data_IF_361758311372
#
_entry.id   IF_361758311372
#
_cell.length_a   1.000
_cell.length_b   1.000
_cell.length_c   1.000
_cell.angle_alpha   90.00
_cell.angle_beta   90.00
_cell.angle_gamma   90.00
#
_symmetry.space_group_name_H-M   'P 1'
#
loop_
_entity.id
_entity.type
_entity.pdbx_description
1 polymer ?
#
# COMPACT_ATOMS: atom_id res chain seq x y z
N UNK A 1 79.06 39.04 -39.56
CA UNK A 1 78.14 37.76 -38.66
C UNK A 1 76.61 38.16 -40.15
N UNK A 2 76.24 36.74 -40.22
CA UNK A 2 75.22 36.40 -40.75
C UNK A 2 74.69 34.58 -40.09
N UNK A 3 73.62 34.32 -39.22
CA UNK A 3 73.06 33.28 -38.31
C UNK A 3 72.51 32.80 -39.43
N UNK A 4 73.34 31.56 -39.45
CA UNK A 4 72.74 30.45 -40.33
C UNK A 4 71.07 29.96 -39.60
N UNK A 5 69.87 30.26 -40.73
CA UNK A 5 68.85 30.12 -39.66
C UNK A 5 68.73 28.61 -39.99
N UNK A 6 68.21 27.53 -38.85
CA UNK A 6 67.92 25.75 -38.67
C UNK A 6 66.96 25.80 -39.78
N UNK A 7 67.62 25.12 -41.10
CA UNK A 7 66.83 24.57 -41.76
C UNK A 7 65.97 23.39 -41.38
N UNK A 8 64.45 23.41 -41.24
CA UNK A 8 63.28 22.77 -41.29
C UNK A 8 63.54 21.50 -41.75
N UNK A 9 64.07 21.17 -42.68
CA UNK A 9 63.68 19.55 -43.18
C UNK A 9 64.55 18.71 -42.60
N UNK A 10 64.66 18.27 -41.36
CA UNK A 10 65.55 17.14 -41.08
C UNK A 10 65.09 16.96 -39.35
N UNK A 11 64.50 15.68 -39.57
CA UNK A 11 64.46 14.08 -39.30
C UNK A 11 63.27 13.49 -39.61
N UNK A 12 62.73 12.79 -40.78
CA UNK A 12 61.57 12.04 -40.86
C UNK A 12 61.27 11.25 -39.85
N UNK A 13 62.17 10.39 -38.94
CA UNK A 13 61.76 9.82 -37.81
C UNK A 13 61.16 10.43 -36.89
N UNK A 14 61.32 11.89 -36.52
CA UNK A 14 60.38 12.90 -35.60
C UNK A 14 59.20 12.71 -35.78
N UNK A 15 58.67 13.07 -37.13
CA UNK A 15 57.76 13.15 -37.82
C UNK A 15 56.62 11.82 -37.80
N UNK A 16 57.64 10.80 -38.29
CA UNK A 16 56.68 9.27 -37.84
C UNK A 16 57.01 9.19 -35.97
N UNK A 17 57.52 9.55 -35.18
CA UNK A 17 57.44 9.89 -33.77
C UNK A 17 56.42 10.53 -33.23
N UNK A 18 56.00 11.45 -33.84
CA UNK A 18 55.05 12.07 -33.61
C UNK A 18 53.70 11.67 -34.16
N UNK A 19 53.49 11.43 -35.38
CA UNK A 19 52.43 10.44 -35.48
C UNK A 19 52.44 9.38 -34.56
N UNK A 20 52.94 8.58 -34.53
CA UNK A 20 52.98 7.43 -33.94
C UNK A 20 52.26 7.52 -31.96
N UNK A 21 52.84 9.64 -31.45
CA UNK A 21 52.52 9.66 -30.44
C UNK A 21 51.21 10.31 -30.25
N UNK A 22 50.45 10.80 -31.71
CA UNK A 22 49.23 11.48 -31.66
C UNK A 22 48.36 10.27 -31.93
N UNK A 23 48.68 9.19 -32.65
CA UNK A 23 48.01 8.07 -32.62
C UNK A 23 47.86 7.21 -31.50
N UNK A 24 48.89 6.81 -30.48
CA UNK A 24 48.95 6.81 -29.03
C UNK A 24 47.89 7.37 -28.03
N UNK A 25 48.34 8.65 -27.97
CA UNK A 25 47.15 9.66 -27.49
C UNK A 25 46.03 9.63 -27.76
N UNK A 26 45.32 9.38 -28.60
CA UNK A 26 43.92 9.32 -29.74
C UNK A 26 43.48 7.64 -29.05
N UNK A 27 44.29 6.83 -28.84
CA UNK A 27 43.96 5.37 -28.97
C UNK A 27 43.44 5.72 -27.62
N UNK A 28 44.71 6.17 -26.28
CA UNK A 28 44.47 6.48 -24.82
C UNK A 28 43.25 6.98 -24.93
N UNK A 29 42.84 8.30 -25.43
CA UNK A 29 41.44 8.77 -25.21
C UNK A 29 40.61 8.27 -25.37
N UNK A 30 40.55 7.48 -26.52
CA UNK A 30 39.38 6.76 -26.52
C UNK A 30 38.76 5.40 -25.80
N UNK A 31 40.09 4.97 -25.02
CA UNK A 31 39.83 3.76 -23.78
C UNK A 31 39.16 4.76 -23.00
N UNK A 32 39.51 5.68 -22.51
CA UNK A 32 39.18 6.46 -21.64
C UNK A 32 37.74 7.00 -21.75
N UNK A 33 37.41 6.97 -22.71
CA UNK A 33 35.83 7.46 -23.35
C UNK A 33 35.10 6.06 -23.54
N UNK A 34 35.42 5.32 -23.78
CA UNK A 34 34.67 4.07 -23.64
C UNK A 34 34.77 3.82 -22.43
N UNK A 35 35.79 3.64 -21.39
CA UNK A 35 35.36 3.29 -20.11
C UNK A 35 34.19 3.74 -19.16
N UNK A 36 34.29 5.30 -19.69
CA UNK A 36 33.66 6.07 -19.16
C UNK A 36 31.79 5.55 -19.58
N UNK A 37 31.92 5.50 -20.69
CA UNK A 37 30.39 5.11 -21.32
C UNK A 37 30.27 3.65 -20.57
N UNK A 38 31.42 3.01 -20.55
CA UNK A 38 30.72 1.67 -19.56
C UNK A 38 30.32 1.77 -18.34
N UNK A 39 30.97 2.60 -17.26
CA UNK A 39 31.02 3.37 -16.01
C UNK A 39 29.59 3.52 -16.17
N UNK A 40 29.05 4.22 -16.79
CA UNK A 40 27.63 5.14 -16.94
C UNK A 40 26.78 4.11 -17.31
N UNK A 41 27.12 3.53 -18.59
CA UNK A 41 25.69 1.89 -18.84
C UNK A 41 25.76 0.98 -17.55
N UNK A 42 26.52 0.97 -16.89
CA UNK A 42 26.25 0.22 -15.29
C UNK A 42 26.04 0.84 -14.41
N UNK A 43 26.29 2.01 -14.19
CA UNK A 43 25.58 2.90 -13.40
C UNK A 43 23.91 3.05 -13.66
N UNK A 44 23.17 2.73 -14.65
CA UNK A 44 21.85 2.59 -15.38
C UNK A 44 21.18 3.89 -14.90
N UNK A 45 21.37 5.10 -15.11
CA UNK A 45 21.33 6.13 -14.94
C UNK A 45 19.21 6.39 -15.26
N UNK A 46 18.85 7.14 -14.74
CA UNK A 46 17.28 7.17 -14.92
C UNK A 46 17.32 8.34 -15.22
N UNK A 47 16.25 8.94 -16.37
CA UNK A 47 15.97 10.19 -16.70
C UNK A 47 14.00 10.40 -16.08
N UNK A 48 14.29 11.44 -15.01
CA UNK A 48 12.52 11.19 -14.72
C UNK A 48 11.58 12.41 -15.82
N UNK A 49 10.33 11.98 -15.94
CA UNK A 49 9.62 12.57 -16.84
C UNK A 49 8.42 12.93 -16.07
N UNK A 50 8.11 14.01 -15.45
CA UNK A 50 6.72 14.61 -15.22
C UNK A 50 5.81 15.00 -16.01
N UNK A 51 4.71 13.90 -16.21
CA UNK A 51 3.22 14.25 -16.87
C UNK A 51 1.96 14.43 -15.97
N UNK A 52 1.36 15.59 -16.05
CA UNK A 52 0.15 16.12 -15.11
C UNK A 52 -0.87 15.71 -16.53
N UNK A 53 -1.57 14.47 -15.59
CA UNK A 53 -2.83 13.95 -16.64
C UNK A 53 -3.90 14.09 -15.25
N UNK A 54 -5.13 13.38 -15.92
CA UNK A 54 -5.96 13.43 -15.12
C UNK A 54 -6.17 12.02 -14.19
N UNK A 55 -6.25 12.52 -12.88
CA UNK A 55 -6.13 11.06 -11.81
C UNK A 55 -7.12 10.01 -11.83
N UNK A 56 -7.03 8.65 -11.81
CA UNK A 56 -8.02 7.84 -11.95
C UNK A 56 -8.75 8.45 -10.45
N UNK A 57 -10.26 7.65 -10.59
CA UNK A 57 -11.05 7.60 -8.89
C UNK A 57 -10.43 7.08 -8.26
N UNK A 58 -10.11 7.69 -6.51
CA UNK A 58 -9.61 6.51 -5.43
C UNK A 58 -10.43 6.05 -5.36
N UNK A 59 -10.26 5.16 -4.47
CA UNK A 59 -10.52 4.00 -4.04
C UNK A 59 -10.85 4.58 -2.51
N UNK A 60 -11.98 4.31 -1.53
CA UNK A 60 -12.54 5.10 -0.52
C UNK A 60 -12.86 3.56 0.53
N UNK A 61 -12.03 3.63 1.20
CA UNK A 61 -12.22 2.65 2.59
C UNK A 61 -12.68 2.97 3.77
N UNK A 62 -14.08 3.01 4.70
CA UNK A 62 -14.90 3.71 5.56
C UNK A 62 -14.47 2.18 6.56
N UNK A 63 -13.78 2.77 7.74
CA UNK A 63 -13.55 2.26 8.89
C UNK A 63 -14.62 2.71 10.50
N UNK A 64 -14.81 2.05 11.14
CA UNK A 64 -15.49 2.34 12.08
C UNK A 64 -14.54 3.22 12.52
N UNK A 65 -15.24 4.23 13.99
CA UNK A 65 -13.82 5.42 14.53
C UNK A 65 -13.03 5.06 15.08
N UNK A 66 -13.48 3.41 16.11
CA UNK A 66 -12.53 3.21 16.48
C UNK A 66 -12.81 1.39 16.73
N UNK A 67 -12.31 0.28 17.75
CA UNK A 67 -12.82 -0.89 17.87
C UNK A 67 -13.99 -0.51 18.75
N UNK A 68 -15.02 -1.88 19.09
CA UNK A 68 -16.04 -2.12 19.95
C UNK A 68 -15.28 -1.63 21.21
N UNK A 69 -15.94 -0.96 22.03
CA UNK A 69 -15.66 -0.49 23.25
C UNK A 69 -16.87 -1.34 24.44
N UNK A 70 -17.97 -1.78 23.83
CA UNK A 70 -18.72 -2.67 24.70
C UNK A 70 -17.86 -3.37 25.56
N UNK A 71 -16.86 -3.67 26.49
CA UNK A 71 -16.33 -4.56 26.90
C UNK A 71 -16.84 -5.58 28.27
N UNK A 72 -18.37 -5.75 28.06
CA UNK A 72 -19.23 -6.73 28.71
C UNK A 72 -19.04 -7.70 27.69
N UNK A 73 -19.70 -6.87 26.57
CA UNK A 73 -19.94 -8.01 25.33
C UNK A 73 -18.55 -8.74 24.89
N UNK A 74 -17.39 -8.10 24.98
CA UNK A 74 -16.22 -8.33 24.17
C UNK A 74 -15.80 -9.27 25.25
N UNK A 75 -15.96 -9.51 26.48
CA UNK A 75 -15.92 -10.60 27.60
C UNK A 75 -16.66 -11.87 27.32
N UNK A 76 -17.57 -11.53 27.29
CA UNK A 76 -18.31 -12.77 27.11
C UNK A 76 -18.53 -13.40 25.50
N UNK A 77 -18.46 -12.72 24.52
CA UNK A 77 -17.51 -13.09 23.31
C UNK A 77 -16.21 -13.97 23.46
N UNK A 78 -15.81 -13.61 24.29
CA UNK A 78 -14.01 -13.93 24.55
C UNK A 78 -14.50 -15.41 25.36
N UNK A 79 -15.26 -15.12 26.45
CA UNK A 79 -15.31 -16.88 27.48
C UNK A 79 -16.69 -17.70 26.40
N UNK A 80 -17.08 -17.53 25.46
CA UNK A 80 -17.66 -18.17 24.28
C UNK A 80 -16.70 -18.67 23.54
N UNK A 81 -15.56 -18.11 22.57
CA UNK A 81 -14.42 -18.61 22.37
C UNK A 81 -13.71 -19.55 23.28
N UNK A 82 -13.53 -19.55 24.20
CA UNK A 82 -12.57 -20.21 25.05
C UNK A 82 -13.55 -21.33 25.51
N UNK A 83 -14.72 -21.58 25.86
CA UNK A 83 -15.32 -22.61 26.03
C UNK A 83 -16.32 -23.41 24.59
N UNK A 84 -15.65 -23.49 23.50
CA UNK A 84 -15.72 -23.34 21.89
C UNK A 84 -17.13 -23.17 21.72
N UNK A 85 -17.96 -22.24 22.80
CA UNK A 85 -19.39 -21.93 21.85
C UNK A 85 -19.56 -21.18 20.55
N UNK A 86 -18.41 -20.23 20.23
CA UNK A 86 -18.65 -19.91 18.92
C UNK A 86 -17.60 -19.87 18.25
N UNK A 87 -17.31 -19.68 17.49
CA UNK A 87 -16.33 -19.71 16.16
C UNK A 87 -15.13 -18.58 15.94
N UNK A 88 -13.49 -18.56 15.39
CA UNK A 88 -13.27 -17.10 15.29
C UNK A 88 -14.14 -16.31 14.72
N UNK A 89 -14.63 -16.83 13.72
CA UNK A 89 -15.28 -16.33 12.76
C UNK A 89 -16.60 -15.45 13.18
N UNK A 90 -17.23 -15.97 14.53
CA UNK A 90 -18.25 -15.73 14.91
C UNK A 90 -17.75 -14.07 15.74
N UNK A 91 -16.96 -14.79 16.79
CA UNK A 91 -16.08 -13.31 17.54
C UNK A 91 -16.05 -12.78 16.19
N UNK A 92 -15.45 -12.36 15.37
CA UNK A 92 -14.96 -11.16 14.39
C UNK A 92 -16.51 -10.98 13.85
N UNK A 93 -17.34 -11.58 13.50
CA UNK A 93 -19.06 -10.88 13.23
C UNK A 93 -20.15 -10.22 14.60
N UNK A 94 -19.67 -10.63 15.87
CA UNK A 94 -20.34 -10.40 16.63
C UNK A 94 -20.11 -8.81 17.22
N UNK A 95 -18.19 -8.84 17.36
CA UNK A 95 -17.63 -7.94 17.74
C UNK A 95 -17.48 -6.86 16.81
N UNK A 96 -17.52 -6.55 15.39
CA UNK A 96 -17.38 -5.62 14.71
C UNK A 96 -18.63 -4.77 14.23
N UNK A 97 -18.40 -3.88 13.55
CA UNK A 97 -19.76 -3.13 12.89
C UNK A 97 -19.88 -4.06 11.65
N UNK A 98 -20.55 -3.54 11.56
CA UNK A 98 -21.50 -4.09 10.13
C UNK A 98 -21.08 -2.76 9.29
N UNK A 99 -20.91 -2.32 8.35
CA UNK A 99 -20.78 -1.17 7.65
C UNK A 99 -21.94 -1.09 6.29
N UNK A 100 -22.86 -0.54 5.92
CA UNK A 100 -23.47 0.25 7.12
C UNK A 100 -24.71 -0.54 8.08
N UNK A 101 -24.50 -0.16 8.82
CA UNK A 101 -25.73 -0.51 10.12
C UNK A 101 -26.45 0.14 9.55
N UNK A 102 -27.74 -0.80 9.22
CA UNK A 102 -29.23 -0.15 8.79
C UNK A 102 -29.06 0.90 7.90
N UNK A 103 -29.75 0.90 6.89
CA UNK A 103 -29.99 1.90 5.66
C UNK A 103 -29.25 3.17 5.54
N UNK A 104 -28.10 2.53 5.42
CA UNK A 104 -26.74 3.58 4.92
C UNK A 104 -26.92 3.43 3.34
N UNK A 105 -26.38 4.71 2.81
CA UNK A 105 -26.43 4.43 1.35
C UNK A 105 -25.62 6.13 0.92
N UNK A 106 -24.59 5.82 -0.04
CA UNK A 106 -23.95 7.10 -0.75
C UNK A 106 -24.84 7.76 -1.72
N UNK A 107 -24.78 8.56 -2.16
CA UNK A 107 -25.47 9.43 -2.76
C UNK A 107 -24.48 10.67 -3.73
N UNK A 108 -24.56 10.14 -4.84
CA UNK A 108 -23.57 10.85 -6.15
C UNK A 108 -24.51 12.36 -7.05
N UNK A 109 -24.04 12.96 -6.82
CA UNK A 109 -24.77 14.18 -7.39
C UNK A 109 -23.88 14.23 -9.03
N UNK A 110 -24.52 13.59 -10.15
CA UNK A 110 -23.95 13.55 -11.15
C UNK A 110 -25.21 14.13 -12.18
N UNK A 111 -25.67 15.37 -12.29
CA UNK A 111 -26.64 15.60 -13.27
C UNK A 111 -28.02 15.07 -13.30
N UNK A 112 -28.39 13.72 -12.47
CA UNK A 112 -29.03 13.37 -12.10
C UNK A 112 -28.56 12.17 -10.51
N UNK A 113 -28.86 12.58 -9.56
CA UNK A 113 -29.08 12.10 -8.35
C UNK A 113 -29.63 10.30 -8.58
N UNK A 114 -28.20 10.04 -8.19
CA UNK A 114 -28.14 8.43 -7.99
C UNK A 114 -27.62 7.73 -6.85
N UNK A 115 -28.36 6.85 -6.10
CA UNK A 115 -28.03 6.33 -4.96
C UNK A 115 -27.30 4.69 -5.14
N UNK A 116 -26.52 4.76 -4.51
CA UNK A 116 -25.70 3.32 -4.08
C UNK A 116 -26.04 3.00 -2.80
N UNK A 117 -26.50 1.90 -2.65
CA UNK A 117 -26.71 1.02 -0.89
C UNK A 117 -25.22 0.50 -0.87
N UNK A 118 -24.96 1.18 0.55
CA UNK A 118 -23.55 0.54 1.54
C UNK A 118 -24.11 -0.54 2.38
N UNK A 119 -23.54 -2.03 2.52
CA UNK A 119 -22.35 -2.05 1.41
C UNK A 119 -23.53 -2.63 0.06
N UNK A 120 -22.85 -3.20 -0.70
CA UNK A 120 -23.63 -3.85 -2.21
C UNK A 120 -22.88 -2.82 -3.34
N UNK A 121 -23.67 -3.48 -4.31
CA UNK A 121 -23.89 -3.07 -5.81
C UNK A 121 -24.27 -2.18 -6.38
N UNK A 122 -23.90 -0.82 -7.15
CA UNK A 122 -24.93 -0.15 -7.16
C UNK A 122 -23.72 0.60 -8.38
N UNK A 123 -24.48 1.95 -8.87
CA UNK A 123 -24.45 1.81 -10.78
C UNK A 123 -22.66 2.75 -10.23
N UNK A 124 -22.38 3.04 -9.15
CA UNK A 124 -21.29 3.89 -9.60
C UNK A 124 -19.86 2.59 -8.67
N UNK A 125 -20.46 1.62 -8.65
CA UNK A 125 -18.98 0.76 -7.84
C UNK A 125 -19.77 -0.36 -7.14
N UNK A 126 -19.01 -0.76 -6.39
CA UNK A 126 -19.45 -2.32 -5.22
C UNK A 126 -18.53 -1.69 -4.24
N UNK A 127 -19.53 -2.08 -2.85
CA UNK A 127 -19.04 -1.83 -1.57
C UNK A 127 -18.41 -3.61 -0.97
N UNK A 128 -17.07 -4.06 -0.29
CA UNK A 128 -16.69 -4.59 -0.19
C UNK A 128 -16.12 -4.80 1.08
N UNK A 129 -16.58 -5.82 1.97
CA UNK A 129 -16.55 -5.80 3.34
C UNK A 129 -14.73 -6.49 3.99
N UNK A 130 -13.98 -5.89 4.69
CA UNK A 130 -12.74 -7.17 4.81
C UNK A 130 -12.34 -6.80 6.35
N UNK A 131 -11.44 -7.51 6.95
CA UNK A 131 -11.06 -7.25 8.44
C UNK A 131 -9.91 -7.13 8.42
N UNK A 132 -9.99 -5.94 9.57
CA UNK A 132 -8.40 -5.71 9.83
C UNK A 132 -7.82 -6.02 11.18
N UNK A 133 -7.01 -5.96 11.61
CA UNK A 133 -6.50 -6.35 12.82
C UNK A 133 -5.49 -4.80 13.46
N UNK A 134 -6.37 -3.57 13.54
CA UNK A 134 -5.63 -2.66 14.03
C UNK A 134 -5.46 -3.01 15.98
N UNK A 135 -4.57 -1.57 16.06
CA UNK A 135 -3.56 -1.85 17.61
C UNK A 135 -4.75 -0.32 18.31
N UNK A 136 -5.62 -1.10 19.39
CA UNK A 136 -6.23 -0.65 20.34
C UNK A 136 -5.44 -0.26 21.95
N UNK A 137 -5.28 0.90 21.73
CA UNK A 137 -3.73 1.23 23.00
C UNK A 137 -5.41 1.50 24.27
N UNK A 138 -5.30 0.61 25.11
CA UNK A 138 -4.50 -0.26 25.83
C UNK A 138 -4.78 -1.56 25.56
N UNK A 139 -5.79 -1.72 24.71
CA UNK A 139 -5.97 -3.33 24.85
C UNK A 139 -5.54 -4.27 23.61
N UNK A 140 -3.99 -3.61 23.14
CA UNK A 140 -3.92 -4.67 21.83
C UNK A 140 -3.99 -4.52 20.81
N UNK A 141 -4.30 -5.59 19.92
CA UNK A 141 -5.00 -5.89 18.94
C UNK A 141 -6.21 -6.30 18.67
N UNK A 142 -7.02 -5.69 18.09
CA UNK A 142 -8.35 -5.94 17.71
C UNK A 142 -8.79 -5.75 16.46
N UNK A 143 -9.91 -6.63 15.96
CA UNK A 143 -10.47 -6.94 15.02
C UNK A 143 -11.38 -5.88 14.49
N UNK A 144 -11.59 -5.35 13.04
CA UNK A 144 -12.21 -4.15 12.78
C UNK A 144 -12.67 -4.99 11.68
N UNK A 145 -13.68 -4.53 11.36
CA UNK A 145 -14.65 -4.76 9.84
C UNK A 145 -14.71 -3.24 9.50
N UNK A 146 -13.68 -2.82 8.45
CA UNK A 146 -13.91 -2.34 7.42
C UNK A 146 -14.79 -2.44 5.83
N UNK A 147 -15.77 -1.34 4.97
CA UNK A 147 -15.81 -1.69 3.46
C UNK A 147 -14.95 -0.62 2.92
N UNK A 148 -14.91 -1.47 1.80
CA UNK A 148 -13.87 -0.65 0.52
C UNK A 148 -14.66 -0.59 -0.34
N UNK A 149 -14.81 0.76 -0.65
CA UNK A 149 -15.65 0.98 -2.53
C UNK A 149 -14.81 1.09 -3.50
N UNK A 150 -14.94 -0.12 -4.65
CA UNK A 150 -15.03 -0.34 -5.40
C UNK A 150 -15.79 0.69 -6.88
N UNK A 151 -14.77 1.39 -7.33
CA UNK A 151 -15.43 2.35 -8.11
C UNK A 151 -15.84 1.40 -9.22
N UNK A 152 -16.94 2.07 -10.75
CA UNK A 152 -17.12 1.37 -11.75
C UNK A 152 -15.98 2.25 -12.63
N UNK A 153 -16.04 1.59 -13.80
CA UNK A 153 -15.49 2.23 -15.43
C UNK A 153 -16.03 3.57 -15.29
N UNK A 154 -16.91 3.63 -15.04
CA UNK A 154 -18.12 4.86 -14.87
C UNK A 154 -17.37 6.22 -14.40
N UNK A 155 -17.06 5.60 -13.09
CA UNK A 155 -16.39 6.77 -12.49
C UNK A 155 -14.98 7.20 -12.78
N UNK A 156 -14.20 6.31 -13.13
CA UNK A 156 -13.27 5.94 -14.03
C UNK A 156 -12.96 7.09 -15.74
N UNK A 157 -14.25 6.98 -16.20
CA UNK A 157 -14.12 7.83 -16.96
C UNK A 157 -15.35 9.07 -17.13
N UNK A 158 -15.28 9.00 -16.13
CA UNK A 158 -16.44 10.50 -15.90
C UNK A 158 -15.45 11.57 -16.07
N UNK A 159 -15.91 12.97 -16.89
CA UNK A 159 -15.15 13.65 -17.51
C UNK A 159 -14.43 15.05 -16.51
N UNK A 160 -15.51 15.11 -15.38
CA UNK A 160 -15.41 15.96 -14.59
C UNK A 160 -14.21 15.43 -13.08
N UNK A 161 -13.48 17.02 -13.03
CA UNK A 161 -12.51 16.97 -11.50
C UNK A 161 -13.37 16.51 -10.24
N UNK A 162 -14.64 16.87 -9.92
CA UNK A 162 -15.32 17.09 -8.57
C UNK A 162 -16.27 16.06 -8.83
N UNK A 163 -16.33 15.78 -7.92
CA UNK A 163 -17.91 14.42 -7.08
C UNK A 163 -18.13 15.38 -6.18
N UNK A 164 -19.17 15.50 -5.78
CA UNK A 164 -20.03 15.30 -4.37
C UNK A 164 -20.82 14.20 -4.56
N UNK A 165 -20.45 13.67 -2.86
CA UNK A 165 -21.26 12.14 -2.41
C UNK A 165 -20.99 13.00 -0.87
N UNK A 166 -22.79 12.28 -0.80
CA UNK A 166 -23.35 12.66 0.45
C UNK A 166 -23.51 10.92 0.98
N UNK A 167 -22.59 10.55 2.35
CA UNK A 167 -22.99 9.38 2.70
C UNK A 167 -23.74 9.44 3.92
N UNK A 168 -25.07 8.94 3.73
CA UNK A 168 -25.77 8.27 5.20
C UNK A 168 -25.21 7.57 5.68
N UNK A 169 -25.08 7.43 7.12
CA UNK A 169 -24.50 6.55 7.89
C UNK A 169 -25.44 6.81 9.37
N UNK A 170 -25.15 5.29 9.98
CA UNK A 170 -25.77 5.36 11.18
C UNK A 170 -24.77 5.37 12.15
N UNK A 171 -25.03 5.77 13.28
CA UNK A 171 -23.67 6.05 14.46
C UNK A 171 -23.85 4.73 15.43
N UNK A 172 -22.82 4.12 15.75
CA UNK A 172 -22.82 3.51 16.73
C UNK A 172 -22.13 3.83 17.80
N UNK A 173 -22.22 4.71 18.91
CA UNK A 173 -21.64 4.98 20.13
C UNK A 173 -20.46 3.94 20.45
N UNK A 174 -20.99 2.91 20.61
CA UNK A 174 -20.03 1.65 21.16
C UNK A 174 -18.92 1.56 19.78
N UNK A 175 -18.95 2.41 18.54
CA UNK A 175 -17.54 1.88 17.60
C UNK A 175 -16.96 3.60 17.46
N UNK A 176 -17.29 5.12 18.32
CA UNK A 176 -17.12 6.04 17.97
C UNK A 176 -15.62 6.66 18.59
N UNK A 177 -14.94 6.80 17.95
CA UNK A 177 -13.42 7.48 18.70
C UNK A 177 -13.82 8.10 20.03
N UNK A 178 -12.24 8.56 20.47
CA UNK A 178 -12.71 9.33 21.91
C UNK A 178 -12.51 10.92 21.52
N UNK A 179 -11.98 11.13 20.20
CA UNK A 179 -12.29 12.16 19.85
C UNK A 179 -13.33 12.89 18.72
N UNK A 180 -14.83 11.79 19.24
CA UNK A 180 -15.85 12.60 18.24
C UNK A 180 -15.67 12.07 16.89
N UNK A 181 -15.40 10.91 16.35
CA UNK A 181 -15.29 10.53 15.43
C UNK A 181 -16.36 8.80 15.24
N UNK A 182 -17.49 9.12 14.17
CA UNK A 182 -18.10 8.30 14.12
C UNK A 182 -17.55 7.17 12.91
N UNK A 183 -16.68 7.34 12.34
CA UNK A 183 -15.71 6.75 11.31
C UNK A 183 -14.55 7.75 10.48
N UNK A 184 -13.54 6.71 10.16
CA UNK A 184 -12.27 7.04 9.41
C UNK A 184 -12.89 6.66 7.83
N UNK A 185 -12.16 7.61 6.63
CA UNK A 185 -12.46 7.45 5.57
C UNK A 185 -11.14 7.37 5.06
N UNK A 186 -10.86 6.26 4.27
CA UNK A 186 -9.29 5.70 4.45
C UNK A 186 -9.03 6.08 2.52
N UNK A 187 -8.28 7.17 2.09
CA UNK A 187 -8.58 7.47 0.48
C UNK A 187 -7.09 6.71 0.14
N UNK A 188 -7.29 6.41 -1.11
CA UNK A 188 -5.96 5.39 -1.47
C UNK A 188 -6.32 5.16 -2.71
N UNK A 189 -5.49 4.55 -3.77
CA UNK A 189 -5.56 3.74 -4.89
C UNK A 189 -5.83 2.58 -5.07
N UNK A 190 -5.34 1.72 -6.48
CA UNK A 190 -5.84 -0.10 -6.55
C UNK A 190 -5.48 -1.01 -4.81
N UNK A 191 -4.06 -0.30 -4.92
CA UNK A 191 -3.36 -1.02 -3.61
C UNK A 191 -4.45 -0.87 -2.22
N UNK A 192 -3.98 -2.14 -1.66
CA UNK A 192 -4.72 -2.37 -0.18
C UNK A 192 -4.38 -1.56 0.91
N UNK A 193 -5.09 -0.78 1.19
CA UNK A 193 -4.76 0.21 2.42
C UNK A 193 -4.17 -0.51 3.58
N UNK A 194 -3.13 0.18 4.37
CA UNK A 194 -2.80 0.56 5.69
C UNK A 194 -4.16 1.13 6.47
N UNK A 195 -5.07 0.29 7.56
CA UNK A 195 -5.69 0.59 7.84
C UNK A 195 -4.90 1.31 9.83
N UNK A 196 -3.39 0.94 10.14
CA UNK A 196 -3.23 0.59 11.30
C UNK A 196 -2.68 -0.69 11.59
N UNK A 197 -3.03 -1.19 10.60
CA UNK A 197 -2.42 -2.92 10.63
C UNK A 197 -0.77 -2.88 10.85
N UNK A 198 -0.22 -2.15 10.19
CA UNK A 198 0.83 -2.05 9.67
C UNK A 198 1.55 -0.92 10.51
N UNK A 199 2.72 -1.10 11.62
CA UNK A 199 3.05 -0.38 12.53
C UNK A 199 4.09 0.35 12.41
N UNK A 200 4.79 1.75 12.39
CA UNK A 200 6.12 2.32 11.68
C UNK A 200 7.00 1.86 13.03
N UNK A 201 6.44 1.63 14.11
CA UNK A 201 7.22 1.26 15.31
C UNK A 201 7.78 -0.20 15.15
N UNK A 202 7.34 -1.09 14.59
CA UNK A 202 7.61 -2.44 14.65
C UNK A 202 8.43 -2.67 12.50
N UNK A 203 7.85 -2.06 11.62
CA UNK A 203 7.92 -1.76 10.51
C UNK A 203 9.50 -0.98 10.40
N UNK A 204 9.91 0.03 11.02
CA UNK A 204 10.73 1.27 10.84
C UNK A 204 10.11 2.10 9.89
N UNK A 205 11.27 3.38 9.90
CA UNK A 205 10.60 4.09 8.88
C UNK A 205 10.35 3.63 7.84
N UNK A 206 9.31 3.71 7.08
CA UNK A 206 8.98 4.24 6.20
C UNK A 206 7.91 2.61 5.39
N UNK A 207 7.19 2.52 6.61
CA UNK A 207 5.98 1.72 6.28
C UNK A 207 4.88 2.48 5.73
N UNK A 208 4.54 1.77 4.78
CA UNK A 208 3.05 2.33 3.83
C UNK A 208 1.97 3.17 4.90
N UNK A 209 2.20 4.23 4.53
CA UNK A 209 0.90 4.71 5.11
C UNK A 209 -0.32 5.41 4.26
N UNK A 210 -1.42 5.08 5.18
CA UNK A 210 -2.79 5.43 3.85
C UNK A 210 -3.64 6.43 4.39
N UNK A 211 -3.78 7.85 3.57
CA UNK A 211 -4.47 9.24 4.26
C UNK A 211 -5.78 8.57 4.63
N UNK A 212 -5.83 9.36 5.70
CA UNK A 212 -7.28 9.33 6.41
C UNK A 212 -7.89 10.09 6.94
N UNK A 213 -9.18 10.25 7.12
CA UNK A 213 -10.14 11.31 7.81
C UNK A 213 -11.11 11.05 8.80
N UNK A 214 -11.24 11.50 9.70
CA UNK A 214 -12.00 11.31 11.14
C UNK A 214 -13.89 11.89 10.29
N UNK A 215 -14.77 11.60 9.95
CA UNK A 215 -15.86 11.86 9.82
C UNK A 215 -16.75 11.82 10.96
N UNK A 216 -17.25 13.54 11.45
CA UNK A 216 -18.10 13.64 12.11
C UNK A 216 -19.71 13.36 12.09
N UNK A 217 -20.41 13.13 13.05
CA UNK A 217 -21.99 12.98 12.39
C UNK A 217 -22.55 14.36 12.04
N UNK A 218 -23.59 14.70 11.09
CA UNK A 218 -23.66 15.41 10.50
C UNK A 218 -22.51 16.73 9.45
N UNK A 219 -21.51 16.16 9.14
CA UNK A 219 -20.28 17.16 9.15
C UNK A 219 -20.45 17.32 7.85
N UNK A 220 -20.63 18.30 6.91
CA UNK A 220 -20.40 18.96 5.55
C UNK A 220 -18.40 18.62 5.43
N UNK A 221 -18.11 17.79 4.51
CA UNK A 221 -16.66 18.20 4.59
C UNK A 221 -16.18 17.99 3.05
N UNK A 222 -15.57 19.10 2.31
CA UNK A 222 -14.69 18.98 0.95
C UNK A 222 -13.70 18.28 0.88
N UNK A 223 -12.96 17.60 0.39
CA UNK A 223 -11.67 16.77 0.07
C UNK A 223 -11.39 17.62 -1.65
N UNK A 224 -9.76 17.86 -1.35
CA UNK A 224 -9.35 18.00 -2.72
C UNK A 224 -7.89 16.82 -3.16
N UNK A 225 -8.70 15.91 -3.49
CA UNK A 225 -7.35 14.76 -3.64
C UNK A 225 -6.60 15.25 -4.68
N UNK A 226 -5.16 14.91 -4.34
CA UNK A 226 -4.37 14.90 -5.44
C UNK A 226 -3.43 13.68 -5.99
N UNK A 227 -3.56 12.82 -7.07
CA UNK A 227 -3.02 11.53 -6.99
C UNK A 227 -1.88 11.48 -7.45
N UNK A 228 -0.57 11.14 -6.92
CA UNK A 228 0.84 10.83 -7.25
C UNK A 228 1.11 9.33 -8.16
N UNK A 229 0.74 9.28 -9.33
CA UNK A 229 1.31 8.28 -9.79
C UNK A 229 2.75 7.92 -9.78
N UNK A 230 3.18 6.49 -9.67
CA UNK A 230 4.96 7.05 -10.03
C UNK A 230 5.05 5.67 -10.45
N UNK A 231 5.49 5.76 -11.92
CA UNK A 231 6.26 4.56 -12.57
C UNK A 231 8.06 4.48 -12.60
N UNK A 232 7.97 3.70 -11.74
CA UNK A 232 9.91 3.24 -11.37
C UNK A 232 10.24 2.71 -12.28
N UNK A 233 11.33 2.79 -12.75
CA UNK A 233 12.16 1.99 -13.83
C UNK A 233 12.53 1.21 -12.87
N UNK A 234 12.73 -0.19 -13.58
CA UNK A 234 13.17 -1.94 -13.24
C UNK A 234 14.61 -1.70 -13.37
N UNK A 235 15.44 -1.55 -12.33
CA UNK A 235 17.25 -1.42 -12.57
C UNK A 235 17.61 -2.81 -11.21
N UNK A 236 18.74 -2.46 -11.47
CA UNK A 236 18.93 -4.05 -10.76
C UNK A 236 19.43 -3.59 -9.38
N UNK A 237 19.78 -2.43 -9.02
CA UNK A 237 20.20 -2.12 -7.85
C UNK A 237 18.83 -1.62 -6.64
N UNK A 238 17.52 -1.46 -8.33
CA UNK A 238 15.98 -1.27 -7.09
C UNK A 238 15.36 -1.86 -8.29
N UNK A 239 15.17 -3.30 -7.72
CA UNK A 239 14.54 -4.04 -8.70
C UNK A 239 12.57 -3.62 -8.66
N UNK A 240 12.14 -3.30 -9.47
CA UNK A 240 10.25 -3.02 -9.73
C UNK A 240 10.05 -4.38 -9.45
N UNK A 241 8.73 -5.11 -8.65
CA UNK A 241 7.85 -5.74 -9.05
C UNK A 241 7.14 -5.42 -9.68
N UNK A 242 6.22 -5.76 -11.08
CA UNK A 242 5.13 -5.56 -11.41
C UNK A 242 3.95 -6.76 -11.66
N UNK A 243 3.78 -7.52 -10.54
CA UNK A 243 2.63 -8.60 -10.66
C UNK A 243 1.51 -7.48 -10.04
N UNK A 244 0.14 -7.87 -10.82
CA UNK A 244 -1.10 -7.53 -10.74
C UNK A 244 -1.16 -7.60 -8.76
N UNK A 245 -1.86 -6.17 -8.44
CA UNK A 245 -2.33 -6.49 -7.25
C UNK A 245 -1.16 -6.39 -5.78
N UNK A 246 0.08 -6.61 -6.42
CA UNK A 246 1.32 -6.44 -5.65
C UNK A 246 1.20 -4.74 -5.32
N UNK A 247 2.02 -4.77 -3.98
CA UNK A 247 1.66 -3.34 -3.54
C UNK A 247 3.05 -3.80 -1.62
N UNK A 248 3.58 -2.63 -1.94
CA UNK A 248 4.46 -2.96 -0.55
C UNK A 248 3.90 -2.89 0.74
N UNK A 249 2.29 -2.60 0.91
CA UNK A 249 1.48 -2.90 2.27
C UNK A 249 1.16 -4.24 1.93
N UNK A 250 0.50 -4.68 0.96
CA UNK A 250 0.13 -6.17 0.44
C UNK A 250 1.31 -7.28 1.07
N UNK A 251 2.67 -6.89 0.36
CA UNK A 251 3.87 -8.05 0.91
C UNK A 251 4.18 -7.75 2.06
N UNK A 252 4.01 -6.30 2.78
CA UNK A 252 4.48 -6.61 4.69
C UNK A 252 2.94 -7.30 5.58
N UNK A 253 1.52 -7.19 4.68
CA UNK A 253 0.76 -7.84 5.32
C UNK A 253 1.06 -9.24 5.19
N UNK A 254 0.93 -9.89 4.17
CA UNK A 254 1.53 -11.37 4.15
C UNK A 254 2.34 -11.64 4.49
N UNK A 255 3.61 -11.14 4.80
CA UNK A 255 5.00 -11.48 5.38
C UNK A 255 4.89 -11.73 6.98
N UNK A 256 3.70 -10.74 7.30
CA UNK A 256 3.11 -10.95 9.12
C UNK A 256 2.07 -12.23 8.75
N UNK A 257 1.07 -12.26 7.87
CA UNK A 257 0.17 -13.49 8.18
C UNK A 257 1.21 -14.98 8.18
N UNK A 258 1.92 -14.65 7.36
CA UNK A 258 2.51 -16.21 6.89
C UNK A 258 3.63 -16.02 8.59
N UNK A 259 4.00 -15.04 8.68
CA UNK A 259 4.87 -16.08 9.99
C UNK A 259 3.87 -15.78 11.23
N UNK A 260 2.67 -15.35 11.39
CA UNK A 260 1.58 -15.63 12.53
C UNK A 260 0.91 -17.43 11.86
N UNK A 261 0.92 -17.38 10.72
CA UNK A 261 0.15 -18.80 10.40
C UNK A 261 0.97 -19.91 10.66
N UNK A 262 2.00 -19.81 10.09
CA UNK A 262 3.91 -21.01 10.32
C UNK A 262 4.14 -20.95 11.87
N UNK A 263 3.57 -19.96 12.90
CA UNK A 263 3.63 -20.08 14.33
C UNK A 263 2.63 -20.68 14.70
N UNK A 264 1.21 -20.90 14.28
CA UNK A 264 -0.47 -21.29 14.88
C UNK A 264 -0.58 -22.44 13.72
N UNK A 265 -0.57 -22.45 12.83
CA UNK A 265 -0.86 -23.67 12.20
C UNK A 265 -2.38 -23.56 11.54
N UNK A 266 -2.15 -22.06 11.68
CA UNK A 266 -3.94 -21.70 11.18
C UNK A 266 -4.01 -20.05 10.34
N UNK A 267 -5.24 -20.05 9.54
CA UNK A 267 -6.03 -18.89 9.36
C UNK A 267 -6.79 -17.65 10.08
N UNK A 268 -6.38 -16.95 10.02
CA UNK A 268 -7.73 -15.66 10.94
C UNK A 268 -7.87 -14.94 9.60
N UNK A 269 -9.11 -14.13 9.99
CA UNK A 269 -10.50 -14.34 8.83
C UNK A 269 -9.69 -12.61 8.32
N UNK A 270 -8.79 -11.99 8.91
CA UNK A 270 -8.20 -10.87 8.24
C UNK A 270 -6.96 -10.77 7.50
N UNK A 271 -6.39 -12.44 7.48
CA UNK A 271 -5.68 -13.17 6.92
C UNK A 271 -6.13 -13.12 5.21
N UNK A 272 -6.43 -12.24 4.79
CA UNK A 272 -6.68 -12.76 3.28
C UNK A 272 -5.98 -11.29 2.20
N UNK A 273 -5.44 -12.32 0.88
CA UNK A 273 -5.25 -11.17 -0.19
C UNK A 273 -6.12 -9.61 -0.73
N UNK A 274 -5.77 -9.15 -1.01
CA UNK A 274 -6.07 -8.18 -2.18
C UNK A 274 -7.43 -8.52 -2.93
N UNK A 275 -8.37 -8.56 -3.54
CA UNK A 275 -9.00 -9.52 -4.40
C UNK A 275 -9.55 -10.69 -4.02
N UNK A 276 -9.47 -11.11 -2.63
CA UNK A 276 -10.68 -12.44 -2.67
C UNK A 276 -11.47 -12.30 -1.78
N UNK A 277 -12.67 -11.63 -2.40
CA UNK A 277 -13.75 -11.23 -1.80
C UNK A 277 -14.31 -12.81 -1.96
N UNK A 278 -14.52 -13.69 -0.57
CA UNK A 278 -15.00 -14.48 -0.26
C UNK A 278 -14.79 -16.23 -1.03
N UNK A 279 -15.59 -17.21 -0.81
CA UNK A 279 -14.92 -18.09 -0.11
C UNK A 279 -14.17 -18.99 -1.44
N UNK A 280 -14.34 -18.52 -2.91
CA UNK A 280 -13.67 -19.45 -3.89
C UNK A 280 -12.43 -19.03 -4.72
N UNK A 281 -12.08 -18.04 -4.13
CA UNK A 281 -10.39 -17.62 -4.56
C UNK A 281 -9.33 -18.12 -3.30
N UNK A 282 -8.60 -18.82 -3.79
CA UNK A 282 -7.43 -19.30 -2.76
C UNK A 282 -6.48 -17.77 -2.78
N UNK A 283 -6.34 -17.52 -1.74
CA UNK A 283 -5.69 -16.47 -0.70
C UNK A 283 -4.20 -17.33 -0.31
N UNK A 284 -2.79 -16.52 -0.26
CA UNK A 284 -2.07 -17.36 0.46
C UNK A 284 -1.67 -18.29 1.33
N UNK A 285 -2.77 -18.25 1.95
CA UNK A 285 -2.65 -19.09 3.37
C UNK A 285 -4.19 -20.05 3.63
N UNK A 286 -5.05 -20.35 2.35
CA UNK A 286 -6.28 -20.93 2.25
C UNK A 286 -6.07 -22.25 2.23
N UNK A 287 -5.26 -22.99 2.15
CA UNK A 287 -4.19 -24.85 2.20
C UNK A 287 -4.80 -24.70 4.12
N UNK A 288 -4.32 -23.39 4.88
CA UNK A 288 -4.26 -23.60 6.05
C UNK A 288 -6.08 -23.44 6.89
N UNK A 289 -6.22 -24.31 7.89
CA UNK A 289 -7.20 -24.57 8.78
C UNK A 289 -7.76 -23.17 9.46
N UNK A 290 -8.91 -22.48 9.85
CA UNK A 290 -9.44 -21.72 10.07
C UNK A 290 -8.39 -21.61 11.77
N UNK A 291 -8.19 -20.49 12.64
CA UNK A 291 -8.35 -20.82 13.86
C UNK A 291 -9.11 -20.90 14.56
N UNK A 292 -8.82 -21.88 16.05
CA UNK A 292 -9.78 -22.08 17.31
C UNK A 292 -9.67 -21.09 18.06
N UNK A 293 -9.24 -20.69 18.36
CA UNK A 293 -8.73 -19.42 19.30
C UNK A 293 -8.44 -17.86 18.58
N UNK A 294 -8.37 -16.68 19.38
CA UNK A 294 -7.63 -15.85 18.63
C UNK A 294 -6.47 -15.72 19.12
N UNK A 295 -5.17 -15.77 18.19
CA UNK A 295 -3.92 -15.75 18.10
C UNK A 295 -3.29 -14.20 18.01
N UNK A 296 -2.44 -13.55 18.88
CA UNK A 296 -1.99 -12.18 19.18
C UNK A 296 -0.89 -12.19 18.99
N UNK A 297 0.23 -11.84 18.01
CA UNK A 297 1.36 -11.96 18.00
C UNK A 297 2.33 -11.00 19.45
N UNK A 298 2.20 -11.52 20.22
CA UNK A 298 2.70 -10.77 21.57
C UNK A 298 3.67 -9.89 21.49
N UNK A 299 3.28 -8.69 21.81
CA UNK A 299 4.04 -7.61 21.31
C UNK A 299 5.33 -7.68 22.53
N UNK A 300 6.00 -9.03 21.99
CA UNK A 300 7.29 -9.28 22.54
C UNK A 300 8.11 -7.51 22.17
N UNK A 301 9.23 -6.77 23.49
CA UNK A 301 9.68 -5.56 23.37
C UNK A 301 10.98 -5.46 22.17
N UNK A 302 10.53 -6.36 21.42
CA UNK A 302 11.50 -6.76 20.54
C UNK A 302 10.88 -6.28 19.25
N UNK A 303 11.81 -4.93 18.95
CA UNK A 303 11.10 -4.30 17.39
C UNK A 303 11.94 -4.52 16.14
N UNK A 304 12.79 -5.72 15.67
CA UNK A 304 13.47 -6.20 15.06
C UNK A 304 13.04 -7.19 14.29
N UNK A 305 12.25 -7.27 13.33
CA UNK A 305 11.29 -8.47 12.62
C UNK A 305 10.85 -8.31 11.57
N UNK A 306 10.74 -7.07 10.84
CA UNK A 306 10.95 -6.91 9.15
C UNK A 306 11.95 -6.76 8.46
N UNK A 307 13.43 -6.62 8.92
CA UNK A 307 14.48 -6.22 8.29
C UNK A 307 15.16 -7.29 7.66
N UNK A 308 14.99 -8.52 7.07
CA UNK A 308 16.41 -9.93 6.60
C UNK A 308 15.27 -10.71 5.64
N UNK A 309 14.72 -9.76 4.44
CA UNK A 309 14.55 -10.13 3.61
C UNK A 309 15.79 -9.40 2.35
N UNK A 310 16.86 -9.31 2.60
CA UNK A 310 17.85 -9.11 1.78
C UNK A 310 18.46 -9.98 1.73
N UNK A 311 18.28 -10.79 -0.19
CA UNK A 311 18.89 -11.93 -0.32
C UNK A 311 20.57 -11.04 -0.42
N UNK A 312 21.25 -12.33 0.68
CA UNK A 312 22.86 -11.95 0.74
C UNK A 312 23.47 -13.63 -0.04
N UNK A 313 23.19 -13.15 -1.65
CA UNK A 313 23.83 -14.07 -2.40
C UNK A 313 25.59 -13.28 -3.05
N UNK A 314 26.32 -13.84 -2.21
CA UNK A 314 27.30 -13.99 -2.64
C UNK A 314 27.67 -15.03 -3.65
#
# INVERSE_FOLDING_TARGET
MPGSLPDPHRDPGALVALRWLLRAAAVLLLLVLLWQQVLEFRAQPISTVLVRTRAPFPQLTLCPGASQRDYGLLRDMHLGLLNGSISVADFYNLTTLVIPHENGQMKVADGITRSNYIPGNGSFGAWRQRFYMIRDIPFGHRPIRCTTFEPSAYLHELATNQLDATFFLSVSSAFTHPLNFSYLLYIHGPETPNVGDLNDRQLGVGAPSTLWQGLRPGGDITYRVTAQLRRLANVRRRPCRSEPGYSKAQCLKECLWRRLAAHTGCRLPHMVSAGVFLPETSGPLDHLPPCRLLVQMNASRDTTYCHRFQDRRE
#
